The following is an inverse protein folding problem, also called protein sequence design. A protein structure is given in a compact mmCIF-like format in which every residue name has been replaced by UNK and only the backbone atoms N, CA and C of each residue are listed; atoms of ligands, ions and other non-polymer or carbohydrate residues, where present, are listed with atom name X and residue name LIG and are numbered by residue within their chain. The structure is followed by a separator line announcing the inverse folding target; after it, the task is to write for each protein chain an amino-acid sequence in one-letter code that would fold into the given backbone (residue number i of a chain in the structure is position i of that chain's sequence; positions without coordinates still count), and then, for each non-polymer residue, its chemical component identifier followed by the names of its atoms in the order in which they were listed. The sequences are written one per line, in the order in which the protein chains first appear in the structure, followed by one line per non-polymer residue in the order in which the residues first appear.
data_IF_842775207202
#
_entry.id   IF_842775207202
#
_cell.length_a   1.000
_cell.length_b   1.000
_cell.length_c   1.000
_cell.angle_alpha   90.00
_cell.angle_beta   90.00
_cell.angle_gamma   90.00
#
_symmetry.space_group_name_H-M   'P 1'
#
loop_
_entity.id
_entity.type
_entity.pdbx_description
1 polymer ?
#
# COMPACT_ATOMS: atom_id res chain seq x y z
N UNK A 1 3.20 -35.51 -44.71
CA UNK A 1 4.16 -35.21 -43.58
C UNK A 1 4.49 -33.77 -43.81
N UNK A 2 3.82 -32.85 -43.27
CA UNK A 2 4.16 -31.38 -44.38
C UNK A 2 5.58 -30.91 -43.16
N UNK A 3 6.75 -31.18 -43.91
CA UNK A 3 7.76 -30.50 -43.06
C UNK A 3 8.28 -29.51 -43.41
N UNK A 4 7.03 -28.38 -43.63
CA UNK A 4 7.86 -27.10 -44.13
C UNK A 4 8.82 -26.34 -43.32
N UNK A 5 9.22 -25.29 -43.99
CA UNK A 5 10.26 -24.56 -43.35
C UNK A 5 9.56 -23.64 -42.49
N UNK A 6 8.68 -22.92 -42.90
CA UNK A 6 7.59 -21.66 -42.47
C UNK A 6 7.21 -22.89 -41.02
N UNK A 7 6.89 -23.97 -40.79
CA UNK A 7 5.92 -24.41 -40.10
C UNK A 7 7.10 -24.49 -38.70
N UNK A 8 8.52 -24.96 -39.13
CA UNK A 8 9.58 -24.71 -38.31
C UNK A 8 10.06 -23.40 -37.66
N UNK A 9 9.66 -22.03 -38.64
CA UNK A 9 10.13 -20.65 -37.87
C UNK A 9 9.00 -19.94 -37.16
N UNK A 10 7.59 -20.89 -37.20
CA UNK A 10 6.47 -20.23 -36.71
C UNK A 10 6.45 -21.36 -35.52
N UNK A 11 6.93 -22.40 -35.09
CA UNK A 11 7.13 -23.02 -33.84
C UNK A 11 8.25 -22.58 -32.96
N UNK A 12 9.12 -22.36 -33.62
CA UNK A 12 9.97 -21.43 -32.57
C UNK A 12 9.94 -20.16 -32.45
N UNK A 13 9.19 -19.08 -33.03
CA UNK A 13 8.71 -18.12 -32.75
C UNK A 13 7.53 -18.10 -31.35
N UNK A 14 6.79 -19.14 -31.40
CA UNK A 14 5.75 -19.34 -30.71
C UNK A 14 6.46 -19.73 -29.18
N UNK A 15 7.68 -20.84 -29.53
CA UNK A 15 8.43 -21.15 -28.39
C UNK A 15 9.34 -20.01 -28.04
N UNK A 16 9.87 -18.72 -28.38
CA UNK A 16 10.28 -17.93 -27.80
C UNK A 16 9.35 -16.94 -26.99
N UNK A 17 8.47 -16.62 -27.79
CA UNK A 17 7.30 -15.62 -27.03
C UNK A 17 6.72 -16.46 -25.94
N UNK A 18 6.06 -17.92 -25.35
CA UNK A 18 6.27 -18.70 -24.32
C UNK A 18 7.42 -18.34 -23.31
N UNK A 19 8.57 -18.42 -23.81
CA UNK A 19 10.01 -18.34 -22.81
C UNK A 19 9.95 -17.09 -22.18
N UNK A 20 9.36 -16.06 -22.93
CA UNK A 20 9.55 -14.89 -22.91
C UNK A 20 8.42 -13.88 -22.05
N UNK A 21 7.51 -14.83 -22.50
CA UNK A 21 6.54 -14.78 -20.59
C UNK A 21 6.93 -15.12 -20.01
N UNK A 22 6.92 -16.47 -19.54
CA UNK A 22 8.01 -17.10 -18.22
C UNK A 22 8.93 -16.17 -18.00
N UNK A 23 9.79 -15.27 -18.41
CA UNK A 23 10.99 -15.29 -18.07
C UNK A 23 10.32 -13.95 -17.55
N UNK A 24 9.53 -12.93 -18.14
CA UNK A 24 9.04 -11.61 -17.81
C UNK A 24 8.15 -12.11 -16.29
N UNK A 25 7.42 -13.08 -16.18
CA UNK A 25 6.79 -13.44 -15.20
C UNK A 25 7.36 -13.60 -13.96
N UNK A 26 8.36 -14.66 -14.17
CA UNK A 26 9.65 -14.58 -13.08
C UNK A 26 10.04 -13.53 -12.16
N UNK A 27 10.58 -12.09 -13.52
CA UNK A 27 11.19 -11.09 -13.21
C UNK A 27 9.78 -10.44 -12.32
N UNK A 28 9.18 -10.28 -12.65
CA UNK A 28 7.53 -9.17 -12.01
C UNK A 28 7.44 -9.96 -10.86
N UNK A 29 7.52 -11.53 -11.02
CA UNK A 29 7.14 -11.88 -9.32
C UNK A 29 8.04 -11.78 -8.43
N UNK A 30 9.23 -11.79 -8.74
CA UNK A 30 10.58 -11.25 -7.85
C UNK A 30 10.60 -10.03 -7.27
N UNK A 31 10.15 -9.23 -8.44
CA UNK A 31 10.43 -7.59 -8.12
C UNK A 31 9.32 -7.37 -6.87
N UNK A 32 8.00 -7.90 -7.37
CA UNK A 32 6.87 -7.92 -6.18
C UNK A 32 6.97 -8.40 -4.84
N UNK A 33 7.95 -9.58 -5.20
CA UNK A 33 8.31 -10.23 -3.92
C UNK A 33 9.10 -9.12 -2.61
N UNK A 34 10.20 -8.21 -3.66
CA UNK A 34 11.39 -7.48 -3.05
C UNK A 34 10.47 -6.34 -2.17
N UNK A 35 9.54 -5.83 -3.08
CA UNK A 35 8.65 -4.57 -2.58
C UNK A 35 7.65 -4.74 -1.47
N UNK A 36 7.32 -5.91 -1.46
CA UNK A 36 6.31 -6.02 -0.37
C UNK A 36 7.37 -6.64 0.74
N UNK A 37 8.39 -7.27 0.83
CA UNK A 37 9.37 -7.23 2.39
C UNK A 37 10.01 -6.20 2.47
N UNK A 38 9.86 -4.84 1.72
CA UNK A 38 10.63 -4.08 1.87
C UNK A 38 9.50 -3.11 2.34
N UNK A 39 8.17 -2.96 1.90
CA UNK A 39 6.88 -2.34 2.97
C UNK A 39 6.34 -2.51 4.27
N UNK A 40 6.86 -3.91 4.36
CA UNK A 40 6.82 -4.74 5.58
C UNK A 40 7.74 -4.24 6.54
N UNK A 41 8.99 -4.51 6.02
CA UNK A 41 9.92 -3.45 7.08
C UNK A 41 9.63 -1.74 7.00
N UNK A 42 9.44 -1.21 6.29
CA UNK A 42 9.07 0.15 6.40
C UNK A 42 7.82 0.27 7.21
N UNK A 43 7.17 -0.09 7.48
CA UNK A 43 5.37 -0.38 8.09
C UNK A 43 5.68 -0.80 9.10
N UNK A 44 6.62 -1.72 9.18
CA UNK A 44 6.97 -2.17 11.08
C UNK A 44 7.75 -0.89 11.65
N UNK A 45 8.74 -0.46 11.19
CA UNK A 45 9.39 0.87 11.51
C UNK A 45 8.81 1.81 11.66
N UNK A 46 7.57 2.33 10.86
CA UNK A 46 6.50 3.16 11.03
C UNK A 46 6.02 3.00 12.44
N UNK A 47 4.83 1.91 12.64
CA UNK A 47 4.44 0.87 13.97
C UNK A 47 5.19 1.50 14.91
N UNK A 48 6.68 0.38 15.20
CA UNK A 48 7.52 0.98 16.42
C UNK A 48 7.40 2.59 16.34
N UNK A 49 7.91 3.64 15.34
CA UNK A 49 8.06 4.79 15.66
C UNK A 49 6.50 5.69 16.04
N UNK A 50 5.53 5.31 15.90
CA UNK A 50 4.33 5.76 16.38
C UNK A 50 3.90 5.27 17.79
N UNK A 51 4.06 4.13 17.49
CA UNK A 51 4.26 3.43 19.31
C UNK A 51 4.76 4.46 20.28
N UNK A 52 6.29 4.45 20.14
CA UNK A 52 6.99 4.76 21.06
C UNK A 52 6.83 6.76 21.45
N UNK A 53 5.79 6.95 20.13
CA UNK A 53 5.36 8.59 20.03
C UNK A 53 3.79 8.70 20.83
N UNK A 54 3.29 7.33 20.82
CA UNK A 54 1.69 7.09 21.72
C UNK A 54 2.11 6.73 22.93
N UNK A 55 2.95 6.11 23.82
CA UNK A 55 3.44 5.56 24.95
C UNK A 55 3.79 7.14 26.01
N UNK A 56 4.65 7.80 25.25
CA UNK A 56 5.65 8.68 26.09
C UNK A 56 4.49 10.06 26.13
N UNK A 57 3.46 10.05 26.75
CA UNK A 57 2.48 11.22 26.59
C UNK A 57 3.34 12.51 27.07
N UNK A 58 4.36 12.36 27.07
CA UNK A 58 4.75 13.81 27.09
C UNK A 58 5.59 14.25 26.00
N UNK A 59 5.28 13.67 24.99
CA UNK A 59 6.05 13.71 23.60
C UNK A 59 4.79 15.00 23.22
N UNK A 60 4.88 15.95 23.51
CA UNK A 60 4.10 17.39 23.29
C UNK A 60 4.57 17.81 21.34
N UNK A 61 4.57 19.08 20.83
CA UNK A 61 4.53 19.53 19.26
C UNK A 61 6.22 19.86 19.59
N UNK A 62 6.43 19.90 20.58
CA UNK A 62 8.19 20.67 20.51
C UNK A 62 8.78 19.56 20.59
N UNK A 63 8.96 18.38 21.21
CA UNK A 63 9.27 16.95 21.30
C UNK A 63 9.83 16.77 19.78
N UNK A 64 8.08 16.88 19.20
CA UNK A 64 8.34 16.08 18.16
C UNK A 64 9.09 16.86 16.78
N UNK A 65 8.73 18.34 17.10
CA UNK A 65 9.39 19.29 15.98
C UNK A 65 11.25 18.99 16.30
N UNK A 66 11.64 18.65 17.62
CA UNK A 66 13.28 18.64 17.81
C UNK A 66 13.56 17.03 17.16
N UNK A 67 12.62 15.95 17.62
CA UNK A 67 12.76 14.63 17.28
C UNK A 67 13.02 14.76 15.41
N UNK A 68 12.03 15.09 14.82
CA UNK A 68 12.25 15.35 13.43
C UNK A 68 13.41 16.25 12.52
N UNK A 69 13.56 17.24 13.06
CA UNK A 69 14.77 17.60 13.22
C UNK A 69 16.13 16.82 13.27
N UNK A 70 16.63 16.61 14.78
CA UNK A 70 17.48 15.10 14.79
C UNK A 70 17.84 14.19 13.77
N UNK A 71 16.40 13.84 13.31
CA UNK A 71 16.39 12.56 12.96
C UNK A 71 16.40 13.18 10.84
N UNK A 72 16.18 13.60 10.40
CA UNK A 72 16.54 14.29 9.28
C UNK A 72 18.02 14.70 9.15
N UNK A 73 18.33 15.45 10.50
CA UNK A 73 20.53 15.57 10.01
C UNK A 73 21.14 13.90 10.14
N UNK A 74 20.32 13.39 11.16
CA UNK A 74 21.23 11.80 10.80
C UNK A 74 20.69 11.43 9.42
N UNK A 75 19.15 11.42 8.97
CA UNK A 75 18.56 10.71 7.47
C UNK A 75 18.41 11.63 6.89
N UNK A 76 19.30 12.22 6.06
CA UNK A 76 19.27 13.74 5.10
C UNK A 76 18.54 13.39 3.82
N UNK A 77 18.65 12.49 3.17
CA UNK A 77 18.29 11.86 2.14
C UNK A 77 16.76 11.31 2.13
N UNK A 78 16.18 11.08 3.53
CA UNK A 78 14.81 10.25 4.48
C UNK A 78 13.72 11.76 4.14
N UNK A 79 12.86 11.69 3.68
CA UNK A 79 12.00 12.66 3.76
C UNK A 79 10.96 12.05 4.58
N UNK A 80 10.71 11.05 4.86
CA UNK A 80 9.91 10.09 5.88
C UNK A 80 9.61 10.40 7.42
N UNK A 81 11.18 11.43 7.84
CA UNK A 81 10.98 11.59 9.14
C UNK A 81 10.75 13.37 9.47
N UNK A 82 9.69 14.06 8.03
CA UNK A 82 9.31 15.09 8.60
C UNK A 82 8.05 15.40 9.95
N UNK A 83 7.69 16.34 10.71
CA UNK A 83 7.37 16.14 11.79
C UNK A 83 5.65 15.88 11.42
N UNK A 84 4.93 16.23 10.04
CA UNK A 84 3.32 15.83 9.68
C UNK A 84 3.54 14.06 9.93
N UNK A 85 5.02 13.40 9.34
CA UNK A 85 4.90 12.39 8.74
C UNK A 85 5.08 11.73 10.41
N UNK A 86 5.98 12.10 11.29
CA UNK A 86 5.66 10.98 12.60
C UNK A 86 4.56 11.07 13.67
N UNK A 87 3.53 12.50 13.52
CA UNK A 87 2.50 12.52 13.47
C UNK A 87 1.51 11.83 13.12
N UNK A 88 1.55 11.19 12.07
CA UNK A 88 1.51 10.27 10.88
C UNK A 88 1.66 8.87 11.64
N UNK A 89 2.36 8.32 11.62
CA UNK A 89 3.08 7.17 12.27
C UNK A 89 2.47 7.29 13.63
N UNK A 90 2.03 8.19 14.79
CA UNK A 90 1.65 8.13 16.11
C UNK A 90 -0.03 7.63 15.63
N UNK A 91 -0.93 8.52 14.67
CA UNK A 91 -1.73 8.39 14.43
C UNK A 91 -1.90 6.44 14.01
N UNK A 92 -1.06 5.99 12.89
CA UNK A 92 -1.03 5.30 12.13
C UNK A 92 -1.33 4.16 13.56
N UNK A 93 -0.12 4.16 14.62
CA UNK A 93 -0.35 2.99 15.53
C UNK A 93 -1.77 3.62 16.77
N UNK A 94 -1.81 4.47 17.00
CA UNK A 94 -2.93 4.59 18.09
C UNK A 94 -4.13 4.40 17.21
N UNK A 95 -4.75 4.48 15.86
CA UNK A 95 -6.13 3.79 15.17
C UNK A 95 -5.61 2.40 14.59
N UNK A 96 -5.02 1.71 14.51
CA UNK A 96 -4.93 0.39 14.03
C UNK A 96 -4.35 -0.33 15.36
N UNK A 97 -4.01 -0.27 16.40
CA UNK A 97 -3.96 -0.67 17.85
C UNK A 97 -5.45 -1.01 17.80
N UNK A 98 -6.08 -0.29 17.78
CA UNK A 98 -7.38 -0.12 18.41
C UNK A 98 -8.39 -0.69 17.52
N UNK A 99 -8.39 -0.87 16.14
CA UNK A 99 -8.85 -1.82 15.14
C UNK A 99 -7.99 -3.20 15.04
N UNK A 100 -6.97 -3.82 15.84
CA UNK A 100 -6.62 -5.04 16.03
C UNK A 100 -7.67 -6.25 16.99
N UNK A 101 -7.55 -7.43 16.32
CA UNK A 101 -6.85 -8.18 15.11
C UNK A 101 -7.88 -7.86 13.87
N UNK A 102 -8.26 -7.02 13.53
CA UNK A 102 -9.06 -7.17 12.48
C UNK A 102 -7.95 -6.60 11.04
N UNK A 103 -7.70 -5.98 11.32
CA UNK A 103 -6.71 -5.24 10.27
C UNK A 103 -4.64 -5.95 10.28
N UNK A 104 -4.44 -6.68 11.35
CA UNK A 104 -3.49 -6.96 11.71
C UNK A 104 -2.45 -7.04 10.23
N UNK A 105 -2.76 -8.54 9.66
CA UNK A 105 -1.81 -8.73 8.31
C UNK A 105 -2.24 -8.10 7.04
N UNK A 106 -3.52 -6.96 7.34
CA UNK A 106 -3.76 -5.99 5.97
C UNK A 106 -2.90 -5.23 5.94
N UNK A 107 -2.30 -4.83 7.21
CA UNK A 107 -1.57 -3.06 7.38
C UNK A 107 -0.46 -3.07 6.37
N UNK A 108 0.20 -4.02 6.35
CA UNK A 108 1.60 -4.90 5.29
C UNK A 108 1.23 -5.33 4.26
N UNK A 109 0.30 -4.79 3.91
CA UNK A 109 -0.26 -5.17 2.03
C UNK A 109 -0.44 -4.15 1.64
N UNK A 110 -0.69 -3.27 2.29
CA UNK A 110 -1.12 -1.51 1.57
C UNK A 110 -0.01 -0.57 1.81
N UNK A 111 0.48 0.31 0.77
CA UNK A 111 1.20 1.32 1.02
C UNK A 111 1.67 2.64 2.02
N UNK A 112 2.65 3.02 2.59
CA UNK A 112 2.36 4.38 3.15
C UNK A 112 1.53 5.18 2.95
N UNK A 113 1.50 5.82 1.91
CA UNK A 113 0.78 6.61 1.33
C UNK A 113 -0.47 6.31 1.63
N UNK A 114 -0.93 5.07 1.01
CA UNK A 114 -2.19 4.83 1.17
C UNK A 114 -2.85 4.81 2.40
N UNK A 115 -2.32 4.50 3.77
CA UNK A 115 -2.69 4.56 5.13
C UNK A 115 -2.59 5.95 5.40
N UNK A 116 -1.67 6.73 4.88
CA UNK A 116 -2.10 8.16 5.51
C UNK A 116 -3.35 8.93 4.68
N UNK A 117 -3.44 8.31 3.39
CA UNK A 117 -4.79 8.63 3.13
C UNK A 117 -6.23 8.59 3.52
N UNK A 118 -6.19 6.83 4.25
CA UNK A 118 -7.25 6.32 4.86
C UNK A 118 -7.31 7.40 5.94
N UNK A 119 -6.21 7.41 7.19
CA UNK A 119 -6.01 7.51 8.23
C UNK A 119 -6.78 9.51 8.28
N UNK A 120 -6.20 10.44 7.29
CA UNK A 120 -6.36 11.77 6.81
C UNK A 120 -7.77 11.94 6.31
N UNK A 121 -8.51 11.35 5.68
CA UNK A 121 -9.65 11.38 4.63
C UNK A 121 -11.09 10.56 5.51
N UNK A 122 -10.71 9.65 6.35
CA UNK A 122 -12.18 9.15 7.01
C UNK A 122 -12.40 9.60 8.29
N UNK A 123 -13.19 9.64 8.87
CA UNK A 123 -13.78 9.55 10.35
C UNK A 123 -13.67 8.40 11.28
N UNK A 124 -14.10 7.69 10.89
CA UNK A 124 -14.97 6.60 11.61
C UNK A 124 -13.62 5.23 11.98
N UNK A 125 -13.69 4.38 12.73
CA UNK A 125 -12.86 3.50 12.76
C UNK A 125 -13.96 2.38 11.74
N UNK A 126 -14.82 2.30 11.71
CA UNK A 126 -15.45 1.36 10.85
C UNK A 126 -15.04 1.56 9.25
N UNK A 127 -15.28 3.00 8.91
CA UNK A 127 -14.71 3.40 7.49
C UNK A 127 -13.27 2.94 7.18
N UNK A 128 -12.35 3.41 8.24
CA UNK A 128 -11.00 3.37 7.92
C UNK A 128 -10.67 2.00 7.76
N UNK A 129 -11.58 0.88 8.63
CA UNK A 129 -11.03 -0.56 8.40
C UNK A 129 -12.00 -1.13 6.87
N UNK A 130 -12.87 -0.29 6.63
CA UNK A 130 -13.54 -0.98 5.52
C UNK A 130 -12.92 -0.75 3.83
N UNK A 131 -12.03 0.99 3.90
CA UNK A 131 -10.76 1.21 3.06
C UNK A 131 -10.01 0.32 3.33
N UNK A 132 -9.46 0.40 4.14
CA UNK A 132 -8.60 -0.89 4.32
C UNK A 132 -8.49 -2.40 3.68
N UNK A 133 -9.51 -3.21 4.17
CA UNK A 133 -9.88 -4.56 3.68
C UNK A 133 -10.29 -4.23 2.01
N UNK A 134 -10.97 -3.07 1.31
CA UNK A 134 -10.96 -2.93 -0.12
C UNK A 134 -9.62 -2.35 -0.66
N UNK A 135 -8.99 -2.19 0.00
CA UNK A 135 -7.33 -1.43 -0.54
C UNK A 135 -6.72 -2.75 -1.06
N UNK A 136 -6.60 -4.17 0.07
CA UNK A 136 -6.35 -5.33 -0.05
C UNK A 136 -7.06 -6.01 -1.22
N UNK A 137 -8.37 -5.86 -1.03
CA UNK A 137 -9.37 -7.00 -2.02
C UNK A 137 -8.97 -6.70 -3.37
N UNK A 138 -8.89 -5.21 -3.69
CA UNK A 138 -9.15 -5.11 -4.85
C UNK A 138 -7.75 -4.43 -5.69
N UNK A 139 -6.72 -4.37 -4.47
CA UNK A 139 -5.38 -3.53 -4.92
C UNK A 139 -5.66 -2.50 -5.39
N UNK A 140 -5.86 -1.52 -4.81
CA UNK A 140 -6.27 -0.13 -4.93
C UNK A 140 -4.59 0.40 -5.21
N UNK A 141 -4.48 1.78 -5.89
CA UNK A 141 -3.57 2.40 -6.16
C UNK A 141 -4.13 3.64 -5.02
N UNK A 142 -2.43 4.57 -4.93
CA UNK A 142 -3.23 5.80 -4.10
C UNK A 142 -4.04 6.36 -5.31
N UNK A 143 -4.30 6.75 -6.54
CA UNK A 143 -5.21 7.70 -7.01
C UNK A 143 -6.81 6.87 -7.02
N UNK A 144 -6.21 5.71 -6.81
CA UNK A 144 -8.14 5.13 -6.91
C UNK A 144 -9.08 4.83 -5.70
N UNK A 145 -8.03 4.77 -4.73
CA UNK A 145 -7.95 4.55 -2.75
C UNK A 145 -8.38 6.13 -3.04
N UNK A 146 -8.06 7.10 -3.12
CA UNK A 146 -8.76 8.38 -2.92
C UNK A 146 -9.96 8.97 -3.68
N UNK A 147 -10.11 8.59 -5.10
CA UNK A 147 -11.32 8.76 -6.07
C UNK A 147 -11.99 7.91 -5.13
N UNK A 148 -11.97 7.09 -4.80
CA UNK A 148 -13.44 6.11 -3.63
C UNK A 148 -13.79 6.33 -2.57
N UNK A 149 -12.23 7.17 -1.88
CA UNK A 149 -13.30 7.72 -0.27
C UNK A 149 -13.71 9.02 -1.04
N UNK A 150 -13.25 9.68 -2.48
CA UNK A 150 -14.19 11.48 -2.66
C UNK A 150 -15.11 10.60 -3.27
N UNK A 151 -15.58 10.04 -3.43
CA UNK A 151 -17.36 9.54 -4.25
C UNK A 151 -17.94 9.32 -2.79
N UNK A 152 -17.40 9.12 -1.30
CA UNK A 152 -18.36 8.80 -0.66
C UNK A 152 -18.87 7.20 -0.52
N UNK A 153 -17.63 6.17 -0.98
CA UNK A 153 -17.87 4.77 -1.32
C UNK A 153 -18.30 4.13 -0.02
N UNK A 154 -18.13 4.71 1.01
CA UNK A 154 -18.26 4.01 2.66
C UNK A 154 -19.87 3.83 3.02
N UNK A 155 -20.17 5.34 3.04
CA UNK A 155 -21.84 5.61 2.72
C UNK A 155 -22.68 5.03 1.63
N UNK A 156 -22.40 5.11 0.70
CA UNK A 156 -22.89 4.35 -0.35
C UNK A 156 -23.52 2.81 -0.51
N UNK A 157 -22.23 2.47 0.64
CA UNK A 157 -21.86 0.79 0.94
C UNK A 157 -22.76 0.45 2.07
N UNK A 158 -23.21 1.33 2.89
CA UNK A 158 -23.62 1.62 4.00
C UNK A 158 -24.86 1.39 3.84
N UNK A 159 -25.45 2.13 2.74
CA UNK A 159 -27.22 2.36 2.33
C UNK A 159 -27.34 1.77 1.52
N UNK A 160 -26.88 0.27 1.27
CA UNK A 160 -27.24 -0.89 0.73
C UNK A 160 -27.43 -2.04 1.21
N UNK A 161 -28.43 -2.43 1.80
CA UNK A 161 -28.63 -3.71 2.51
C UNK A 161 -28.55 -5.06 1.61
N UNK A 162 -27.70 -4.97 0.63
CA UNK A 162 -27.25 -6.36 0.29
C UNK A 162 -26.05 -6.84 -0.50
N UNK A 163 -25.11 -7.62 0.04
CA UNK A 163 -23.96 -7.30 -0.10
C UNK A 163 -23.27 -7.58 -1.34
N UNK A 164 -24.60 -8.59 -2.61
CA UNK A 164 -24.22 -8.89 -3.90
C UNK A 164 -24.51 -7.70 -4.77
N UNK A 165 -24.89 -6.66 -4.11
CA UNK A 165 -24.86 -4.95 -5.12
C UNK A 165 -23.66 -4.72 -5.05
N UNK A 166 -22.69 -5.02 -4.09
CA UNK A 166 -21.22 -4.08 -3.62
C UNK A 166 -20.55 -4.37 -4.74
N UNK A 167 -20.50 -5.42 -5.25
CA UNK A 167 -19.65 -5.81 -6.32
C UNK A 167 -19.72 -5.38 -7.58
N UNK A 168 -20.89 -4.43 -7.50
CA UNK A 168 -21.11 -3.59 -9.43
C UNK A 168 -21.12 -2.15 -8.70
N UNK A 169 -20.91 -1.32 -7.42
CA UNK A 169 -20.53 -0.64 -7.08
C UNK A 169 -18.89 -0.44 -7.06
N UNK A 170 -17.79 -1.00 -7.22
CA UNK A 170 -16.91 -1.42 -7.51
C UNK A 170 -16.36 -1.74 -8.76
N UNK A 171 -15.82 -0.31 -9.20
CA UNK A 171 -15.51 -0.84 -10.72
C UNK A 171 -14.52 -1.30 -11.21
N UNK A 172 -14.82 -2.68 -11.72
CA UNK A 172 -13.69 -3.45 -12.01
C UNK A 172 -11.77 -2.89 -12.61
N UNK A 173 -11.56 -2.82 -11.74
CA UNK A 173 -10.09 -1.89 -12.17
C UNK A 173 -9.35 -3.23 -12.53
N UNK A 174 -8.51 -3.00 -13.53
CA UNK A 174 -7.65 -4.26 -14.59
C UNK A 174 -6.33 -2.89 -14.32
N UNK A 175 -5.75 -3.11 -12.97
CA UNK A 175 -4.23 -2.77 -12.40
C UNK A 175 -3.33 -4.12 -13.33
N UNK A 176 -2.64 -3.73 -14.13
CA UNK A 176 -2.34 -4.50 -14.94
C UNK A 176 -0.46 -4.39 -14.09
N UNK A 177 -0.27 -3.54 -13.42
CA UNK A 177 0.92 -3.84 -13.23
C UNK A 177 1.16 -3.47 -11.12
N UNK A 178 0.66 -5.01 -10.52
CA UNK A 178 0.87 -5.09 -8.96
C UNK A 178 2.10 -4.60 -8.81
N UNK A 179 3.10 -4.19 -9.15
CA UNK A 179 4.46 -3.67 -8.97
C UNK A 179 4.32 -1.90 -8.47
N UNK A 180 3.68 -1.80 -9.24
CA UNK A 180 3.72 0.15 -8.90
C UNK A 180 2.32 0.21 -7.64
N UNK A 181 2.22 -0.64 -7.02
CA UNK A 181 1.17 -0.69 -6.04
C UNK A 181 2.18 -0.62 -4.81
N UNK A 182 3.55 -0.76 -4.77
CA UNK A 182 3.97 -0.44 -3.42
C UNK A 182 5.38 0.16 -3.62
N UNK A 183 5.30 0.63 -4.62
CA UNK A 183 6.68 1.73 -5.69
C UNK A 183 5.92 2.95 -4.75
N UNK A 184 5.80 3.16 -3.41
CA UNK A 184 6.26 4.60 -3.18
C UNK A 184 6.78 5.42 -2.80
N UNK A 185 7.27 6.45 -2.54
CA UNK A 185 8.23 7.50 -2.66
C UNK A 185 8.74 7.32 -1.33
N UNK A 186 8.79 6.90 -0.29
CA UNK A 186 8.66 6.40 1.17
C UNK A 186 9.95 4.93 1.18
N UNK A 187 9.31 4.36 0.11
CA UNK A 187 9.60 2.97 0.06
C UNK A 187 11.13 3.14 -0.35
N UNK A 188 11.32 3.34 -1.74
CA UNK A 188 12.95 3.95 -2.36
C UNK A 188 13.08 4.80 -1.35
N UNK A 189 13.15 5.84 -0.36
CA UNK A 189 13.77 6.51 0.39
C UNK A 189 14.75 5.80 1.32
N UNK A 190 13.46 5.02 2.10
CA UNK A 190 13.79 3.74 3.13
C UNK A 190 14.96 3.07 2.65
N UNK A 191 15.21 2.80 1.73
CA UNK A 191 16.53 1.84 1.22
C UNK A 191 17.68 2.49 0.96
N UNK A 192 17.46 3.97 0.98
CA UNK A 192 18.92 4.43 0.81
C UNK A 192 20.26 5.21 2.29
#
# INVERSE_FOLDING_TARGET
MTNSPEIKKFIREKNYDRILENIIEHIEQSKFRAFSEVNKALLQAYWNIGKELSENAAYGKSVVEKLSMDLRLRYPDVRGYSERNLWNMKQFYETYEKLQPVVAELLFKISWTNHVIILNKTSSNEEKQFYVELCVKEKWSKRELDRQIDSSLFERYMLVDKPERVTALIPKHESTDVAKHFKDEYMMEFLN
#
